data_IF_577273510852
#
_entry.id   IF_577273510852
#
_cell.length_a   1.000
_cell.length_b   1.000
_cell.length_c   1.000
_cell.angle_alpha   90.00
_cell.angle_beta   90.00
_cell.angle_gamma   90.00
#
_symmetry.space_group_name_H-M   'P 1'
#
loop_
_entity.id
_entity.type
_entity.pdbx_description
1 polymer ?
#
# COMPACT_ATOMS: atom_id res chain seq x y z
N UNK A 1 7.91 14.06 -0.79
CA UNK A 1 8.80 12.83 0.02
C UNK A 1 9.12 11.56 -1.38
N UNK A 2 10.31 11.03 -1.08
CA UNK A 2 10.76 10.22 -2.66
C UNK A 2 10.16 8.83 -3.06
N UNK A 3 10.31 8.50 -4.11
CA UNK A 3 10.23 6.94 -4.63
C UNK A 3 11.05 6.76 -3.95
N UNK A 4 10.54 5.27 -2.99
CA UNK A 4 11.34 4.40 -2.57
C UNK A 4 11.45 4.45 -1.31
N UNK A 5 10.64 5.75 -0.52
CA UNK A 5 10.59 5.68 0.85
C UNK A 5 9.02 4.75 1.32
N UNK A 6 9.38 4.54 2.30
CA UNK A 6 7.98 4.13 3.24
C UNK A 6 7.25 4.94 4.12
N UNK A 7 6.29 5.18 4.39
CA UNK A 7 5.23 5.70 5.06
C UNK A 7 4.37 5.01 6.22
N UNK A 8 3.91 5.53 7.37
CA UNK A 8 2.88 5.10 8.06
C UNK A 8 1.74 6.43 7.61
N UNK A 9 1.19 6.24 7.05
CA UNK A 9 -0.27 6.30 6.69
C UNK A 9 -1.21 5.68 7.73
N UNK A 10 -1.67 7.03 8.07
CA UNK A 10 -3.23 6.31 8.97
C UNK A 10 -4.46 7.77 9.47
N UNK A 11 -4.69 8.14 10.28
CA UNK A 11 -5.57 8.96 10.70
C UNK A 11 -7.12 8.92 10.17
N UNK A 12 -7.98 9.60 10.58
CA UNK A 12 -9.16 9.55 9.64
C UNK A 12 -9.23 10.50 8.14
N UNK A 13 -10.17 9.70 7.23
CA UNK A 13 -10.84 10.47 5.89
C UNK A 13 -10.67 11.62 5.74
N UNK A 14 -11.04 12.29 6.92
CA UNK A 14 -11.04 13.91 6.93
C UNK A 14 -9.43 14.69 7.12
N UNK A 15 -8.58 14.00 7.51
CA UNK A 15 -7.48 14.27 8.69
C UNK A 15 -6.47 12.82 8.37
N UNK A 16 -5.86 12.78 7.29
CA UNK A 16 -5.10 12.04 7.01
C UNK A 16 -3.46 12.14 7.54
N UNK A 17 -2.81 11.01 7.95
CA UNK A 17 -1.38 11.64 8.55
C UNK A 17 -0.06 10.96 8.28
N UNK A 18 0.45 11.81 7.45
CA UNK A 18 1.75 10.74 6.88
C UNK A 18 2.80 11.24 7.40
N UNK A 19 3.59 10.38 7.89
CA UNK A 19 4.59 9.97 8.12
C UNK A 19 5.52 8.89 7.64
N UNK A 20 7.30 9.25 7.71
CA UNK A 20 8.15 8.27 7.03
C UNK A 20 8.25 7.50 8.31
N UNK A 21 8.33 6.19 7.54
CA UNK A 21 8.72 4.73 8.53
C UNK A 21 9.78 3.68 7.55
N UNK A 22 10.21 3.43 8.45
CA UNK A 22 11.63 2.37 7.85
C UNK A 22 10.62 1.26 7.31
N UNK A 23 11.01 0.93 5.64
CA UNK A 23 10.26 -0.19 4.90
C UNK A 23 9.98 -1.50 5.20
N UNK A 24 8.87 -2.18 5.52
CA UNK A 24 9.12 -3.41 6.16
C UNK A 24 9.19 -3.49 7.68
N UNK A 25 9.24 -2.56 8.44
CA UNK A 25 8.63 -2.51 9.89
C UNK A 25 7.21 -2.33 10.03
N UNK A 26 6.90 -2.61 11.37
CA UNK A 26 5.38 -3.00 11.75
C UNK A 26 4.22 -1.03 12.11
N UNK A 27 5.56 -0.28 11.54
CA UNK A 27 5.00 1.34 11.39
C UNK A 27 4.51 1.39 9.64
N UNK A 28 5.62 0.90 8.84
CA UNK A 28 5.22 1.21 7.42
C UNK A 28 4.35 0.22 6.61
N UNK A 29 2.90 0.73 6.05
CA UNK A 29 2.08 0.41 5.80
C UNK A 29 1.73 1.01 4.14
N UNK A 30 2.32 2.22 3.76
CA UNK A 30 2.70 2.02 2.13
C UNK A 30 3.84 2.48 2.54
N UNK A 31 4.45 2.09 0.58
CA UNK A 31 5.70 2.49 0.24
C UNK A 31 5.14 3.77 -1.07
N UNK A 32 6.31 4.50 -1.48
CA UNK A 32 6.02 5.57 -2.27
C UNK A 32 6.27 5.37 -3.34
N UNK A 33 5.65 5.71 -4.66
CA UNK A 33 5.79 5.07 -5.95
C UNK A 33 6.75 6.35 -6.37
N UNK A 34 5.62 7.54 -6.45
CA UNK A 34 5.59 8.29 -7.34
C UNK A 34 5.19 9.59 -6.60
N UNK A 35 6.07 11.23 -6.85
CA UNK A 35 5.58 12.06 -6.27
C UNK A 35 5.37 13.02 -7.24
N UNK A 36 4.05 13.50 -7.39
CA UNK A 36 3.45 14.38 -8.40
C UNK A 36 2.61 15.82 -8.14
N UNK A 37 2.51 16.61 -9.05
CA UNK A 37 1.28 17.69 -8.53
C UNK A 37 -0.06 17.66 -7.99
N UNK A 38 -0.71 16.74 -8.60
CA UNK A 38 -1.73 16.75 -9.14
C UNK A 38 -1.88 14.89 -8.75
N UNK A 39 -3.08 14.59 -8.04
CA UNK A 39 -3.59 12.93 -7.94
C UNK A 39 -4.07 12.55 -9.26
N UNK A 40 -4.57 13.09 -10.25
CA UNK A 40 -4.79 12.97 -11.92
C UNK A 40 -3.79 12.09 -12.36
N UNK A 41 -2.15 13.08 -12.14
CA UNK A 41 -1.02 11.71 -12.44
C UNK A 41 -0.38 11.06 -11.64
N UNK A 42 -1.09 10.07 -10.92
CA UNK A 42 -0.73 9.28 -10.07
C UNK A 42 -1.30 7.70 -11.04
N UNK A 43 -0.36 6.62 -11.19
CA UNK A 43 -0.21 5.86 -11.80
C UNK A 43 -2.05 5.22 -11.57
N UNK A 44 -2.69 4.70 -12.40
CA UNK A 44 -3.99 4.41 -12.33
C UNK A 44 -4.22 3.04 -11.50
N UNK A 45 -2.99 2.17 -11.30
CA UNK A 45 -2.76 1.16 -10.67
C UNK A 45 -2.67 1.23 -9.33
N UNK A 46 -2.23 2.57 -8.74
CA UNK A 46 -1.77 2.70 -7.04
C UNK A 46 -2.94 2.34 -6.48
N UNK A 47 -2.19 1.78 -4.93
CA UNK A 47 -3.59 1.57 -3.81
C UNK A 47 -4.28 2.65 -3.32
N UNK A 48 -3.26 3.56 -2.96
CA UNK A 48 -3.76 5.20 -2.48
C UNK A 48 -2.69 6.07 -2.99
N UNK A 49 -2.88 7.58 -2.51
CA UNK A 49 -2.35 8.74 -2.90
C UNK A 49 -2.51 9.78 -1.42
N UNK A 50 -1.86 9.96 -1.11
CA UNK A 50 -1.95 11.22 -0.42
C UNK A 50 -1.29 12.93 -0.81
N UNK A 51 -2.15 14.00 -0.45
CA UNK A 51 -2.29 15.09 -1.23
C UNK A 51 -1.74 16.12 -0.25
N UNK A 52 -0.96 16.59 -0.38
CA UNK A 52 0.05 17.92 0.91
C UNK A 52 -0.57 18.93 0.40
N UNK A 53 -1.13 20.23 0.90
CA UNK A 53 -0.83 21.76 0.58
C UNK A 53 -0.28 22.28 1.56
N UNK A 54 0.88 23.29 1.02
CA UNK A 54 1.76 24.01 1.65
C UNK A 54 0.78 25.17 1.99
N UNK A 55 0.78 25.32 3.16
CA UNK A 55 -0.25 26.35 4.10
C UNK A 55 0.32 27.88 3.94
N UNK A 56 1.86 27.81 3.18
CA UNK A 56 2.80 29.25 2.85
C UNK A 56 2.48 29.10 1.32
N UNK A 57 2.46 28.55 0.23
CA UNK A 57 2.10 28.54 -1.00
C UNK A 57 1.46 27.74 -1.50
N UNK A 58 0.46 27.55 -2.74
CA UNK A 58 -0.18 27.30 -3.41
C UNK A 58 0.47 25.59 -4.59
N UNK A 59 1.53 25.45 -3.61
CA UNK A 59 2.03 23.89 -4.01
C UNK A 59 1.54 23.58 -3.63
N UNK A 60 0.44 22.23 -4.43
CA UNK A 60 0.24 20.74 -3.92
C UNK A 60 1.30 19.89 -3.96
N UNK A 61 1.45 18.85 -3.61
CA UNK A 61 2.86 17.79 -3.34
C UNK A 61 2.02 16.63 -3.26
N UNK A 62 1.23 15.53 -4.49
CA UNK A 62 0.95 14.49 -3.80
C UNK A 62 1.72 13.04 -4.07
N UNK A 63 1.22 12.40 -3.02
CA UNK A 63 2.03 11.12 -2.93
C UNK A 63 1.53 9.65 -3.11
N UNK A 64 1.90 9.50 -4.81
CA UNK A 64 1.18 8.13 -5.19
C UNK A 64 1.88 6.73 -4.33
N UNK A 65 1.12 6.21 -3.57
CA UNK A 65 1.54 4.79 -2.61
C UNK A 65 1.00 3.53 -3.03
N UNK A 66 1.45 2.52 -2.73
CA UNK A 66 1.64 1.16 -2.94
C UNK A 66 1.51 0.52 -1.44
N UNK A 67 0.98 -0.76 -1.06
CA UNK A 67 0.75 -1.06 -0.28
C UNK A 67 2.18 -1.83 0.54
N UNK A 68 3.19 -1.48 1.56
CA UNK A 68 4.90 -1.69 1.61
C UNK A 68 3.94 -3.46 1.88
N UNK A 69 4.23 -4.23 0.45
CA UNK A 69 4.16 -5.52 0.63
C UNK A 69 5.73 -6.02 0.54
N UNK A 70 5.77 -7.05 1.99
CA UNK A 70 6.89 -8.09 2.10
C UNK A 70 6.55 -9.24 1.82
N UNK A 71 7.52 -9.77 1.27
CA UNK A 71 7.21 -11.60 1.32
C UNK A 71 7.60 -12.25 2.90
N UNK A 72 6.27 -12.81 3.00
CA UNK A 72 6.13 -13.76 4.32
C UNK A 72 5.70 -12.70 5.20
N UNK A 73 5.11 -11.51 4.64
CA UNK A 73 4.99 -10.68 5.88
C UNK A 73 3.01 -10.52 5.43
N UNK A 74 2.63 -9.91 6.86
CA UNK A 74 0.91 -9.65 6.79
C UNK A 74 0.79 -8.89 6.62
N UNK A 75 -0.17 -8.16 6.21
CA UNK A 75 -0.81 -6.92 6.26
C UNK A 75 -2.73 -7.27 6.53
N UNK A 76 -3.02 -6.52 7.43
CA UNK A 76 -4.67 -6.29 7.84
C UNK A 76 -5.17 -5.49 6.58
N UNK A 77 -6.12 -6.17 5.79
CA UNK A 77 -6.35 -5.56 4.75
C UNK A 77 -8.38 -5.64 4.98
N UNK A 78 -8.84 -3.99 5.06
CA UNK A 78 -10.16 -3.87 5.18
C UNK A 78 -10.48 -3.77 4.00
N UNK A 79 -11.87 -5.08 3.66
CA UNK A 79 -12.50 -5.34 2.54
C UNK A 79 -13.40 -3.82 2.33
N UNK A 80 -13.58 -3.59 3.06
CA UNK A 80 -14.73 -2.46 3.08
C UNK A 80 -14.14 -0.82 2.60
N UNK A 81 -12.28 -1.03 3.00
CA UNK A 81 -11.30 0.13 2.40
C UNK A 81 -12.31 1.01 3.15
N UNK A 82 -12.73 1.16 4.91
CA UNK A 82 -12.93 1.92 5.54
C UNK A 82 -11.72 2.41 6.26
N UNK A 83 -10.56 1.11 6.42
CA UNK A 83 -9.81 1.84 7.40
C UNK A 83 -8.47 1.69 6.62
N UNK A 84 -7.37 2.01 6.77
CA UNK A 84 -5.89 2.19 6.08
C UNK A 84 -5.58 0.50 6.29
N UNK A 85 -4.98 0.06 5.35
CA UNK A 85 -3.77 -1.33 5.56
C UNK A 85 -2.58 -1.07 6.94
N UNK A 86 -2.62 -1.97 7.90
CA UNK A 86 -1.91 -2.30 8.56
C UNK A 86 -0.62 -3.45 8.86
N UNK A 87 0.12 -3.38 9.61
CA UNK A 87 1.12 -4.45 9.27
C UNK A 87 0.76 -5.36 10.81
N UNK A 88 0.46 -6.45 10.39
CA UNK A 88 0.12 -7.50 11.35
C UNK A 88 0.88 -8.34 11.56
N UNK A 89 0.92 -9.23 12.71
CA UNK A 89 1.52 -10.73 12.62
C UNK A 89 0.51 -11.70 12.13
N UNK A 90 1.12 -12.75 10.94
CA UNK A 90 0.43 -13.22 10.82
C UNK A 90 -0.05 -14.66 11.95
N UNK A 91 0.55 -14.94 12.75
CA UNK A 91 -0.21 -15.28 14.13
C UNK A 91 -1.14 -15.06 14.53
N UNK A 92 -1.37 -13.45 14.75
CA UNK A 92 -2.28 -12.80 15.82
C UNK A 92 -4.00 -13.23 15.29
N UNK A 93 -4.44 -14.26 15.87
CA UNK A 93 -5.81 -14.50 16.00
C UNK A 93 -6.76 -13.19 15.89
N UNK A 94 -6.29 -11.96 16.59
CA UNK A 94 -7.25 -11.02 17.26
C UNK A 94 -7.66 -10.24 15.64
N UNK A 95 -6.63 -10.18 14.92
CA UNK A 95 -6.49 -8.91 14.14
C UNK A 95 -7.66 -9.49 12.61
N UNK A 96 -8.42 -8.67 12.14
CA UNK A 96 -9.23 -9.88 10.78
C UNK A 96 -8.80 -9.67 9.62
N UNK A 97 -9.42 -9.90 8.76
CA UNK A 97 -8.53 -9.81 7.07
C UNK A 97 -7.39 -9.71 7.51
N UNK A 98 -6.39 -10.98 7.53
CA UNK A 98 -5.07 -11.20 7.62
C UNK A 98 -4.51 -11.53 6.12
N UNK A 99 -3.63 -11.11 5.28
CA UNK A 99 -3.35 -11.46 4.30
C UNK A 99 -1.63 -11.55 4.39
N UNK A 100 -1.23 -12.89 4.07
CA UNK A 100 0.29 -12.78 3.67
C UNK A 100 1.08 -12.82 2.32
N UNK A 101 1.39 -12.09 2.25
CA UNK A 101 2.45 -12.19 0.41
C UNK A 101 2.72 -13.54 0.94
N UNK A 102 2.97 -13.79 -0.15
CA UNK A 102 3.78 -15.23 -0.69
C UNK A 102 4.74 -15.03 -1.76
N UNK A 103 4.62 -13.97 -3.04
CA UNK A 103 4.91 -13.53 -3.66
C UNK A 103 4.97 -12.45 -4.51
N UNK A 104 5.84 -11.87 -5.23
CA UNK A 104 5.87 -10.87 -6.22
C UNK A 104 6.55 -11.14 -7.50
N UNK A 105 5.60 -11.14 -8.32
CA UNK A 105 5.76 -11.77 -9.76
C UNK A 105 5.89 -10.44 -10.54
N UNK A 106 7.01 -10.45 -11.96
CA UNK A 106 7.03 -9.29 -12.12
C UNK A 106 6.90 -9.62 -13.86
N UNK A 107 6.60 -8.51 -14.50
CA UNK A 107 6.09 -8.30 -15.54
C UNK A 107 4.74 -9.40 -16.10
N UNK A 108 3.98 -9.51 -14.75
CA UNK A 108 2.49 -10.32 -15.08
C UNK A 108 1.93 -9.05 -13.70
N UNK A 109 0.58 -8.84 -14.93
CA UNK A 109 -0.39 -8.51 -14.09
C UNK A 109 -1.62 -9.27 -14.05
N UNK A 110 -1.42 -10.36 -13.24
CA UNK A 110 -2.48 -11.49 -13.21
C UNK A 110 -2.92 -12.60 -12.52
N UNK A 111 -3.70 -12.43 -11.48
CA UNK A 111 -3.88 -12.78 -10.25
C UNK A 111 -4.03 -14.54 -10.20
N UNK A 112 -4.61 -15.00 -11.10
CA UNK A 112 -4.86 -16.18 -11.49
C UNK A 112 -3.34 -16.96 -11.72
N UNK A 113 -2.70 -16.72 -11.70
CA UNK A 113 -0.79 -16.80 -11.70
C UNK A 113 -0.36 -17.08 -10.16
N UNK A 114 -1.30 -16.78 -9.19
CA UNK A 114 -0.82 -16.62 -7.75
C UNK A 114 -1.53 -18.22 -7.29
N UNK A 115 -0.73 -18.80 -6.45
CA UNK A 115 -0.90 -20.34 -5.92
C UNK A 115 -2.33 -20.38 -5.60
N UNK A 116 -2.32 -19.15 -4.40
CA UNK A 116 -3.73 -19.35 -3.99
C UNK A 116 -4.69 -18.66 -4.58
N UNK A 117 -4.48 -18.38 -5.85
CA UNK A 117 -5.41 -17.64 -6.62
C UNK A 117 -6.33 -16.05 -6.24
N UNK A 118 -5.34 -15.56 -5.18
CA UNK A 118 -5.81 -14.59 -4.69
C UNK A 118 -4.63 -13.45 -4.53
N UNK A 119 -4.48 -12.10 -5.20
CA UNK A 119 -3.72 -10.91 -5.39
C UNK A 119 -4.02 -9.99 -5.55
N UNK A 120 -2.80 -9.08 -5.96
CA UNK A 120 -3.32 -7.89 -6.32
C UNK A 120 -2.01 -7.33 -7.64
N UNK A 121 -3.17 -7.09 -8.72
CA UNK A 121 -2.06 -6.78 -9.96
C UNK A 121 -2.42 -5.30 -10.24
N UNK A 122 -0.96 -4.84 -10.63
CA UNK A 122 -0.45 -3.93 -10.69
C UNK A 122 -0.12 -3.65 -12.26
N UNK A 123 -1.26 -3.39 -13.10
CA UNK A 123 -1.52 -3.77 -14.24
C UNK A 123 -0.74 -2.24 -15.11
N UNK A 124 -0.43 -1.00 -14.45
CA UNK A 124 0.17 -0.12 -15.39
C UNK A 124 2.12 -1.00 -15.09
N UNK A 125 2.17 -1.09 -14.01
CA UNK A 125 3.56 -1.13 -13.42
C UNK A 125 4.16 -2.73 -14.08
N UNK A 126 3.04 -3.76 -14.46
CA UNK A 126 3.30 -4.79 -14.60
C UNK A 126 3.89 -6.03 -13.63
N UNK A 127 3.30 -5.69 -12.61
CA UNK A 127 3.57 -6.48 -11.32
C UNK A 127 2.59 -7.02 -10.63
N UNK A 128 2.27 -8.05 -9.96
CA UNK A 128 1.11 -8.94 -9.13
C UNK A 128 1.71 -9.05 -7.53
N UNK A 129 1.34 -8.70 -6.46
CA UNK A 129 1.61 -9.19 -5.68
C UNK A 129 0.54 -10.67 -5.13
N UNK A 130 1.20 -11.80 -4.85
CA UNK A 130 0.36 -12.78 -4.35
C UNK A 130 0.24 -13.26 -3.29
N UNK A 131 -0.83 -13.27 -2.70
CA UNK A 131 -1.42 -13.12 -1.24
C UNK A 131 -2.36 -14.10 -1.01
N UNK A 132 -2.08 -14.74 0.61
CA UNK A 132 -3.25 -15.59 1.06
C UNK A 132 -3.49 -15.31 2.31
N UNK A 133 -4.65 -15.61 2.42
CA UNK A 133 -5.62 -15.42 3.46
C UNK A 133 -5.26 -16.22 4.62
N UNK A 134 -4.63 -15.47 6.30
CA UNK A 134 -4.63 -16.09 7.39
C UNK A 134 -5.19 -16.49 8.01
N UNK A 135 -6.02 -17.55 8.35
CA UNK A 135 -6.88 -17.88 8.69
C UNK A 135 -6.46 -17.70 10.57
#
# INVERSE_FOLDING_TARGET
MQAGDCLKIGGTYDRPEASEAVCGSEQSNYKVVSTVTDSDQCPMDVDSYYSMTSPFSDESETVCMDIDWIVGGCMNIDPENDTDPYRVDCSDSTAPHRQRATEILQGVSNVDQCASGVGYAYDERQFTVCVEDVR
#
